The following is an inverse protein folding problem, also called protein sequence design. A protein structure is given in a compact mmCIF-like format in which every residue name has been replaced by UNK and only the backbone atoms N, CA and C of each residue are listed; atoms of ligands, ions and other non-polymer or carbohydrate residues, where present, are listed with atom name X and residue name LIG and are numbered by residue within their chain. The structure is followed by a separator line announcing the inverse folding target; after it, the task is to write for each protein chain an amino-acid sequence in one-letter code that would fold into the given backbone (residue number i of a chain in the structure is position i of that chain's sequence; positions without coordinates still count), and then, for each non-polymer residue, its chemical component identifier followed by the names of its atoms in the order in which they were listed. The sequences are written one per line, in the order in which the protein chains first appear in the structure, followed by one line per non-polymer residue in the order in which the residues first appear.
data_IF_600725230595
#
_entry.id   IF_600725230595
#
_cell.length_a   1.000
_cell.length_b   1.000
_cell.length_c   1.000
_cell.angle_alpha   90.00
_cell.angle_beta   90.00
_cell.angle_gamma   90.00
#
_symmetry.space_group_name_H-M   'P 1'
#
loop_
_entity.id
_entity.type
_entity.pdbx_description
1 polymer ?
#
# COMPACT_ATOMS: atom_id res chain seq x y z
N UNK A 1 -23.47 -9.87 7.34
CA UNK A 1 -22.13 -10.43 7.23
C UNK A 1 -21.63 -9.68 9.06
N UNK A 2 -21.08 -10.73 9.60
CA UNK A 2 -21.04 -10.15 11.38
C UNK A 2 -20.07 -8.84 11.28
N UNK A 3 -20.28 -7.91 12.08
CA UNK A 3 -19.11 -6.70 12.17
C UNK A 3 -18.92 -6.22 13.47
N UNK A 4 -17.25 -5.91 12.76
CA UNK A 4 -16.81 -5.52 14.19
C UNK A 4 -16.75 -3.76 13.92
N UNK A 5 -17.02 -3.30 14.92
CA UNK A 5 -16.84 -1.62 15.52
C UNK A 5 -15.96 -0.81 15.60
N UNK A 6 -15.49 0.09 14.98
CA UNK A 6 -13.82 0.67 14.94
C UNK A 6 -14.07 1.56 16.35
N UNK A 7 -13.52 0.47 17.48
CA UNK A 7 -13.45 1.40 18.86
C UNK A 7 -12.46 1.71 19.13
N UNK A 8 -12.42 2.70 20.02
CA UNK A 8 -11.02 3.13 20.51
C UNK A 8 -9.54 2.47 20.27
N UNK A 9 -9.67 1.46 20.92
CA UNK A 9 -8.95 0.21 21.54
C UNK A 9 -8.72 -0.11 19.82
N UNK A 10 -9.49 -0.67 19.18
CA UNK A 10 -9.70 -1.28 17.84
C UNK A 10 -8.34 -0.30 16.89
N UNK A 11 -8.67 1.12 17.62
CA UNK A 11 -7.69 2.47 16.30
C UNK A 11 -6.69 2.05 17.22
N UNK A 12 -6.32 1.93 18.40
CA UNK A 12 -4.59 2.03 18.79
C UNK A 12 -4.08 0.49 18.32
N UNK A 13 -4.54 -0.25 18.49
CA UNK A 13 -4.52 -2.05 17.85
C UNK A 13 -3.79 -1.59 16.53
N UNK A 14 -4.47 -0.84 15.73
CA UNK A 14 -3.71 -0.33 14.46
C UNK A 14 -2.75 0.38 14.01
N UNK A 15 -2.90 1.66 15.16
CA UNK A 15 -2.15 2.41 14.89
C UNK A 15 -0.17 1.45 14.96
N UNK A 16 -0.53 0.49 16.68
CA UNK A 16 0.21 -0.07 16.96
C UNK A 16 0.68 -0.58 15.66
N UNK A 17 -0.10 -1.45 15.07
CA UNK A 17 0.16 -2.58 14.38
C UNK A 17 1.05 -1.83 13.48
N UNK A 18 0.35 -0.91 12.59
CA UNK A 18 1.25 -0.41 11.40
C UNK A 18 2.55 0.37 11.67
N UNK A 19 2.65 0.70 12.72
CA UNK A 19 3.98 0.97 13.55
C UNK A 19 4.88 -0.06 13.33
N UNK A 20 4.97 -1.01 13.79
CA UNK A 20 5.35 -1.91 14.50
C UNK A 20 5.52 -3.35 12.93
N UNK A 21 4.82 -2.94 11.96
CA UNK A 21 5.04 -3.14 10.52
C UNK A 21 6.25 -3.57 9.92
N UNK A 22 6.88 -4.74 9.99
CA UNK A 22 8.25 -5.27 9.11
C UNK A 22 7.71 -5.78 7.85
N UNK A 23 8.07 -5.25 6.87
CA UNK A 23 8.11 -6.46 6.12
C UNK A 23 9.08 -7.11 5.70
N UNK A 24 8.65 -8.62 5.45
CA UNK A 24 9.93 -9.45 5.51
C UNK A 24 10.57 -9.43 4.22
N UNK A 25 11.71 -9.53 4.68
CA UNK A 25 12.97 -9.19 3.72
C UNK A 25 13.12 -10.09 2.01
N UNK A 26 12.76 -11.09 1.98
CA UNK A 26 12.47 -11.94 0.93
C UNK A 26 11.07 -11.23 0.05
N UNK A 27 9.98 -10.70 0.97
CA UNK A 27 9.20 -9.86 -0.22
C UNK A 27 9.07 -8.52 -0.15
N UNK A 28 10.23 -8.36 -0.03
CA UNK A 28 10.46 -6.32 -0.55
C UNK A 28 11.05 -6.20 -2.20
N UNK A 29 11.02 -7.48 -2.61
CA UNK A 29 11.07 -7.72 -4.40
C UNK A 29 10.05 -7.62 -4.81
N UNK A 30 8.74 -8.04 -3.98
CA UNK A 30 7.65 -8.18 -4.43
C UNK A 30 6.64 -7.10 -4.50
N UNK A 31 6.60 -6.48 -2.88
CA UNK A 31 6.18 -5.57 -2.53
C UNK A 31 6.50 -4.05 -3.00
N UNK A 32 7.39 -4.17 -3.62
CA UNK A 32 7.84 -2.69 -3.76
C UNK A 32 7.39 -2.26 -4.98
N UNK A 33 7.71 -2.80 -5.90
CA UNK A 33 7.15 -2.94 -7.43
C UNK A 33 5.43 -2.76 -7.58
N UNK A 34 5.02 -3.53 -7.14
CA UNK A 34 3.23 -3.37 -6.68
C UNK A 34 2.99 -1.86 -5.71
N UNK A 35 3.80 -1.58 -4.87
CA UNK A 35 3.51 -0.28 -4.16
C UNK A 35 3.72 1.04 -5.33
N UNK A 36 5.04 0.86 -5.95
CA UNK A 36 5.01 1.46 -6.75
C UNK A 36 4.11 1.79 -8.31
N UNK A 37 4.12 0.54 -8.33
CA UNK A 37 2.66 0.94 -9.60
C UNK A 37 1.43 1.20 -8.91
N UNK A 38 0.71 1.47 -7.69
CA UNK A 38 -0.17 1.81 -7.16
C UNK A 38 0.04 3.25 -7.05
N UNK A 39 1.76 3.74 -6.53
CA UNK A 39 2.20 5.41 -6.67
C UNK A 39 1.57 6.04 -8.04
N UNK A 40 2.68 5.07 -9.04
CA UNK A 40 2.45 5.90 -10.58
C UNK A 40 0.92 6.46 -11.23
N UNK A 41 -0.26 5.49 -10.57
CA UNK A 41 -1.27 5.87 -11.13
C UNK A 41 -2.25 6.66 -9.82
N UNK A 42 -1.44 7.14 -9.08
CA UNK A 42 -2.07 8.26 -7.70
C UNK A 42 -3.11 9.08 -8.69
N UNK A 43 -2.77 9.60 -9.89
CA UNK A 43 -3.82 10.77 -10.20
C UNK A 43 -4.87 9.95 -10.96
N UNK A 44 -4.65 8.83 -11.19
CA UNK A 44 -6.20 8.19 -11.84
C UNK A 44 -6.95 7.71 -10.92
N UNK A 45 -6.22 7.53 -9.73
CA UNK A 45 -7.08 6.77 -8.23
C UNK A 45 -7.66 8.15 -7.92
N UNK A 46 -6.89 9.32 -7.99
CA UNK A 46 -7.76 10.65 -7.29
C UNK A 46 -8.55 10.94 -8.12
N UNK A 47 -8.94 10.56 -9.49
CA UNK A 47 -10.13 11.36 -10.24
C UNK A 47 -11.28 10.35 -10.01
N UNK A 48 -10.76 9.27 -9.63
CA UNK A 48 -11.90 8.35 -8.76
C UNK A 48 -12.51 8.78 -7.23
N UNK A 49 -11.50 8.70 -6.23
CA UNK A 49 -11.85 9.20 -5.07
C UNK A 49 -12.38 10.84 -4.55
N UNK A 50 -11.45 11.63 -5.31
CA UNK A 50 -11.72 12.85 -4.77
C UNK A 50 -13.29 13.02 -4.97
N UNK A 51 -14.12 12.78 -5.78
CA UNK A 51 -15.34 13.13 -5.78
C UNK A 51 -16.13 12.49 -4.77
N UNK A 52 -15.84 11.34 -4.56
CA UNK A 52 -16.29 10.63 -2.95
C UNK A 52 -15.95 10.73 -2.10
N UNK A 53 -14.61 11.35 -2.02
CA UNK A 53 -13.79 11.69 -0.74
C UNK A 53 -12.97 10.73 0.00
N UNK A 54 -12.51 9.75 -1.17
CA UNK A 54 -12.19 8.02 -0.52
C UNK A 54 -10.48 8.28 -0.92
N UNK A 55 -9.35 8.55 -0.36
CA UNK A 55 -8.09 8.50 -0.51
C UNK A 55 -7.59 7.57 -1.23
N UNK A 56 -6.90 8.14 -2.82
CA UNK A 56 -6.62 7.30 -3.42
C UNK A 56 -5.62 6.22 -3.30
N UNK A 57 -5.24 6.51 -2.28
CA UNK A 57 -4.43 4.83 -1.48
C UNK A 57 -5.03 3.91 -1.51
N UNK A 58 -6.59 4.32 -0.78
CA UNK A 58 -6.87 2.88 -0.47
C UNK A 58 -8.02 2.69 -1.69
N UNK A 59 -7.98 3.22 -2.06
CA UNK A 59 -8.42 2.45 -3.79
C UNK A 59 -7.62 1.82 -4.69
N UNK A 60 -6.31 2.45 -4.70
CA UNK A 60 -5.53 1.46 -4.96
C UNK A 60 -5.08 -0.05 -4.45
N UNK A 61 -5.27 -0.15 -3.06
CA UNK A 61 -5.10 -1.26 -2.52
C UNK A 61 -5.82 -1.76 -2.40
N UNK A 62 -7.55 -1.43 -3.14
CA UNK A 62 -8.60 -2.94 -3.10
C UNK A 62 -8.48 -2.97 -4.62
N UNK A 63 -7.77 -2.06 -5.64
CA UNK A 63 -7.98 -2.65 -7.14
C UNK A 63 -6.45 -3.71 -7.34
N UNK A 64 -5.65 -3.59 -6.30
CA UNK A 64 -4.84 -4.65 -6.28
C UNK A 64 -5.15 -5.81 -5.75
N UNK A 65 -6.15 -6.40 -4.82
CA UNK A 65 -6.86 -6.45 -4.21
C UNK A 65 -7.70 -7.40 -4.77
N UNK A 66 -8.73 -6.70 -5.42
CA UNK A 66 -9.72 -7.21 -6.71
C UNK A 66 -9.47 -7.50 -8.25
N UNK A 67 -8.35 -6.88 -8.27
CA UNK A 67 -7.88 -7.01 -10.13
C UNK A 67 -6.59 -6.78 -10.31
N UNK A 68 -5.49 -6.82 -9.52
CA UNK A 68 -4.21 -7.33 -9.45
C UNK A 68 -3.55 -5.82 -10.17
N UNK A 69 -4.12 -4.83 -10.27
CA UNK A 69 -4.22 -3.36 -10.82
C UNK A 69 -4.49 -3.89 -12.16
N UNK A 70 -5.25 -4.66 -13.01
CA UNK A 70 -5.79 -4.27 -14.30
C UNK A 70 -6.40 -3.56 -14.49
N UNK A 71 -6.58 -2.81 -14.99
CA UNK A 71 -7.10 -1.37 -15.54
C UNK A 71 -8.24 -1.52 -16.91
N UNK A 72 -7.94 -2.76 -17.50
CA UNK A 72 -9.08 -3.62 -18.32
C UNK A 72 -10.26 -4.20 -17.60
N UNK A 73 -10.70 -4.41 -16.56
CA UNK A 73 -11.15 -4.83 -15.70
C UNK A 73 -12.33 -4.08 -14.57
N UNK A 74 -13.55 -4.73 -14.37
CA UNK A 74 -14.43 -3.76 -13.23
C UNK A 74 -13.68 -4.50 -12.23
N UNK A 75 -13.59 -3.19 -11.24
CA UNK A 75 -13.02 -3.13 -9.81
C UNK A 75 -14.28 -4.03 -9.15
N UNK A 76 -15.68 -3.92 -9.88
CA UNK A 76 -16.31 -5.55 -9.03
C UNK A 76 -15.59 -6.26 -8.55
N UNK A 77 -15.69 -7.25 -9.75
CA UNK A 77 -15.44 -8.34 -9.71
C UNK A 77 -14.34 -9.21 -10.84
N UNK A 78 -13.69 -7.97 -11.68
CA UNK A 78 -12.42 -8.19 -12.55
C UNK A 78 -13.13 -8.97 -13.69
N UNK A 79 -14.46 -9.15 -14.17
CA UNK A 79 -14.77 -8.66 -15.46
C UNK A 79 -14.33 -7.99 -16.71
N UNK A 80 -14.27 -8.60 -17.96
CA UNK A 80 -13.84 -7.27 -18.45
C UNK A 80 -14.54 -5.92 -18.44
N UNK A 81 -14.27 -4.85 -19.21
CA UNK A 81 -14.83 -3.75 -19.11
C UNK A 81 -15.53 -3.36 -20.75
N UNK A 82 -15.47 -4.26 -21.24
CA UNK A 82 -16.02 -4.39 -22.52
C UNK A 82 -17.68 -4.96 -22.52
N UNK A 83 -18.00 -5.25 -21.47
CA UNK A 83 -19.16 -5.29 -21.10
C UNK A 83 -20.04 -5.39 -19.78
N UNK A 84 -20.88 -5.75 -19.52
CA UNK A 84 -21.89 -5.13 -17.98
C UNK A 84 -21.27 -6.57 -17.09
N UNK A 85 -21.00 -6.09 -15.79
CA UNK A 85 -20.21 -7.45 -15.10
C UNK A 85 -21.62 -8.85 -15.18
N UNK A 86 -21.47 -9.76 -15.53
CA UNK A 86 -21.97 -11.38 -15.41
C UNK A 86 -21.86 -11.92 -13.98
N UNK A 87 -20.61 -11.94 -13.64
CA UNK A 87 -20.01 -12.21 -12.10
C UNK A 87 -21.14 -11.01 -11.12
N UNK A 88 -21.02 -12.22 -9.72
CA UNK A 88 -21.59 -11.20 -8.81
C UNK A 88 -20.71 -9.87 -8.09
N UNK A 89 -21.64 -8.66 -7.76
CA UNK A 89 -22.58 -8.12 -8.71
C UNK A 89 -22.95 -7.63 -10.12
N UNK A 90 -24.04 -8.45 -10.73
CA UNK A 90 -24.14 -8.94 -11.67
C UNK A 90 -25.09 -6.73 -12.36
N UNK A 91 -24.52 -7.17 -13.87
CA UNK A 91 -25.70 -6.27 -14.14
C UNK A 91 -24.75 -4.67 -14.07
N UNK A 92 -23.50 -4.24 -13.71
CA UNK A 92 -22.57 -3.32 -13.18
C UNK A 92 -21.63 -2.57 -14.32
N UNK A 93 -21.30 -1.86 -14.49
CA UNK A 93 -21.85 -0.30 -13.96
C UNK A 93 -23.49 0.09 -14.25
N UNK A 94 -24.18 0.33 -13.69
CA UNK A 94 -25.94 0.79 -13.82
C UNK A 94 -25.85 1.80 -14.86
N UNK A 95 -25.19 2.67 -14.73
CA UNK A 95 -25.24 3.90 -15.93
C UNK A 95 -24.18 3.93 -17.06
N UNK A 96 -24.33 4.48 -18.16
CA UNK A 96 -23.41 4.18 -19.43
C UNK A 96 -23.58 2.65 -20.02
N UNK A 97 -22.67 3.01 -21.46
CA UNK A 97 -23.06 1.89 -22.22
C UNK A 97 -21.14 1.37 -22.34
N UNK A 98 -20.98 0.12 -22.24
CA UNK A 98 -19.75 -0.53 -22.93
C UNK A 98 -19.16 -0.37 -24.35
N UNK A 99 -17.75 -0.05 -24.69
CA UNK A 99 -16.72 -0.51 -23.50
C UNK A 99 -16.79 0.66 -22.33
N UNK A 100 -16.72 0.48 -20.88
CA UNK A 100 -16.98 1.16 -19.73
C UNK A 100 -15.65 1.89 -19.64
N UNK A 101 -15.42 2.85 -19.20
CA UNK A 101 -14.00 3.26 -18.70
C UNK A 101 -13.86 2.38 -17.21
N UNK A 102 -12.54 2.36 -16.94
CA UNK A 102 -12.00 1.58 -15.37
C UNK A 102 -12.56 3.00 -14.21
N UNK A 103 -12.81 4.11 -14.77
CA UNK A 103 -13.02 5.67 -13.83
C UNK A 103 -14.48 5.15 -13.48
N UNK A 104 -15.27 4.99 -14.49
CA UNK A 104 -16.45 4.80 -13.94
C UNK A 104 -17.00 3.52 -13.73
N UNK A 105 -16.49 2.62 -13.71
CA UNK A 105 -16.74 1.30 -13.00
C UNK A 105 -16.28 1.18 -11.83
N UNK A 106 -15.08 1.94 -11.66
CA UNK A 106 -14.53 1.70 -10.25
C UNK A 106 -15.73 2.75 -8.90
N UNK A 107 -16.22 3.57 -9.83
CA UNK A 107 -17.10 4.88 -9.11
C UNK A 107 -18.20 3.87 -8.43
N UNK A 108 -18.95 2.86 -9.73
CA UNK A 108 -20.63 2.31 -9.60
C UNK A 108 -19.74 1.41 -8.06
N UNK A 109 -18.61 0.76 -8.52
CA UNK A 109 -18.32 -0.16 -7.40
C UNK A 109 -18.82 0.42 -5.69
N UNK A 110 -17.65 1.92 -5.33
CA UNK A 110 -17.13 2.30 -4.53
C UNK A 110 -18.42 2.55 -3.84
N UNK A 111 -19.80 3.25 -4.92
CA UNK A 111 -20.78 3.63 -4.33
C UNK A 111 -21.57 2.34 -4.10
N UNK A 112 -21.55 1.30 -4.84
CA UNK A 112 -22.66 -0.08 -4.25
C UNK A 112 -21.73 -0.37 -2.78
N UNK A 113 -20.60 -0.19 -2.38
CA UNK A 113 -20.18 -0.41 -1.38
C UNK A 113 -20.37 0.38 -0.21
N UNK A 114 -21.52 1.76 -0.28
CA UNK A 114 -21.35 2.87 0.49
C UNK A 114 -20.26 3.30 0.88
N UNK A 115 -19.13 3.46 0.33
CA UNK A 115 -18.12 4.19 0.71
C UNK A 115 -17.84 5.40 0.40
N UNK A 116 -18.49 6.53 -0.40
CA UNK A 116 -18.82 7.61 -0.31
C UNK A 116 -19.66 8.28 1.45
N UNK A 117 -20.16 7.21 1.73
CA UNK A 117 -20.70 7.41 3.05
C UNK A 117 -19.86 7.27 4.50
N UNK A 118 -18.78 6.95 4.25
CA UNK A 118 -17.50 6.87 5.16
C UNK A 118 -16.62 8.05 5.18
N UNK A 119 -16.60 7.91 6.37
CA UNK A 119 -15.80 9.76 6.70
C UNK A 119 -14.51 9.48 7.55
N UNK A 120 -14.51 8.72 8.26
CA UNK A 120 -12.81 8.17 8.93
C UNK A 120 -11.85 7.50 8.28
N UNK A 121 -10.96 8.32 7.21
CA UNK A 121 -9.98 8.16 6.65
C UNK A 121 -8.61 8.05 7.09
N UNK A 122 -8.90 8.44 8.38
CA UNK A 122 -7.71 8.02 9.06
C UNK A 122 -6.76 6.67 8.94
N UNK A 123 -5.84 6.53 8.96
CA UNK A 123 -4.91 5.14 9.18
C UNK A 123 -5.91 3.99 9.98
N UNK A 124 -5.85 4.18 10.73
CA UNK A 124 -6.93 2.86 11.75
C UNK A 124 -8.40 3.10 11.15
N UNK A 125 -8.93 3.96 10.22
CA UNK A 125 -10.16 4.10 9.65
C UNK A 125 -10.24 3.18 8.48
N UNK A 126 -8.79 3.73 7.71
CA UNK A 126 -8.78 3.03 6.26
C UNK A 126 -8.53 1.38 6.17
N UNK A 127 -7.41 1.01 7.79
CA UNK A 127 -7.17 -0.43 7.93
C UNK A 127 -8.45 -1.22 8.30
N UNK A 128 -9.21 -0.63 9.07
CA UNK A 128 -10.81 -1.13 9.54
C UNK A 128 -11.62 -1.64 8.11
N UNK A 129 -11.72 -0.25 7.40
CA UNK A 129 -11.85 -0.65 5.96
C UNK A 129 -11.89 -1.70 4.93
N UNK A 130 -10.59 -1.65 5.20
CA UNK A 130 -9.31 -2.83 4.26
C UNK A 130 -10.02 -4.00 4.50
N UNK A 131 -9.87 -4.15 6.28
CA UNK A 131 -10.59 -5.49 6.89
C UNK A 131 -12.50 -5.57 6.62
N UNK A 132 -12.58 -4.69 6.79
CA UNK A 132 -14.17 -5.04 6.22
C UNK A 132 -14.56 -5.54 5.22
N UNK A 133 -13.74 -4.73 4.21
CA UNK A 133 -13.72 -5.88 2.45
C UNK A 133 -13.36 -6.77 2.41
N UNK A 134 -12.54 -7.50 3.03
CA UNK A 134 -12.34 -8.82 2.90
C UNK A 134 -13.29 -9.29 4.51
N UNK A 135 -13.54 -9.39 4.97
CA UNK A 135 -15.00 -9.54 6.53
C UNK A 135 -13.94 -9.86 7.37
N UNK A 136 -14.69 -9.81 8.64
CA UNK A 136 -14.19 -9.25 10.51
C UNK A 136 -13.72 -11.16 10.67
N UNK A 137 -13.90 -12.34 9.84
CA UNK A 137 -13.77 -13.68 9.92
C UNK A 137 -12.89 -13.84 11.29
N UNK A 138 -11.78 -13.38 11.00
CA UNK A 138 -10.07 -13.52 11.83
C UNK A 138 -10.64 -12.89 13.50
N UNK A 139 -11.25 -11.57 13.22
CA UNK A 139 -11.52 -11.18 14.49
C UNK A 139 -12.28 -11.82 15.21
N UNK A 140 -13.71 -12.51 14.91
CA UNK A 140 -14.57 -13.19 15.24
C UNK A 140 -14.28 -14.08 15.30
N UNK A 141 -13.66 -14.96 15.18
CA UNK A 141 -13.59 -16.72 15.05
C UNK A 141 -12.06 -16.79 15.19
N UNK A 142 -10.90 -16.37 14.77
CA UNK A 142 -9.51 -16.81 15.26
C UNK A 142 -9.09 -15.06 15.86
N UNK A 143 -9.12 -14.61 16.51
CA UNK A 143 -8.78 -13.45 16.95
C UNK A 143 -7.06 -13.56 17.25
N UNK A 144 -6.53 -14.43 17.70
CA UNK A 144 -5.00 -14.98 17.94
C UNK A 144 -4.28 -15.07 16.37
N UNK A 145 -4.93 -14.54 15.21
CA UNK A 145 -4.58 -15.18 13.78
C UNK A 145 -4.78 -13.30 13.33
N UNK A 146 -4.20 -12.37 12.98
CA UNK A 146 -4.26 -11.47 12.58
C UNK A 146 -4.26 -11.50 10.78
N UNK A 147 -5.22 -11.13 10.41
CA UNK A 147 -5.68 -10.83 8.97
C UNK A 147 -5.08 -11.09 8.14
N UNK A 148 -4.18 -11.99 6.93
CA UNK A 148 -3.48 -11.89 5.60
C UNK A 148 -3.99 -10.79 4.84
N UNK A 149 -5.28 -10.55 4.57
CA UNK A 149 -5.29 -9.71 3.53
C UNK A 149 -4.71 -8.21 4.06
N UNK A 150 -4.89 -7.92 5.67
CA UNK A 150 -4.05 -7.00 5.67
C UNK A 150 -2.71 -6.82 5.94
N UNK A 151 -2.20 -8.59 6.94
CA UNK A 151 -0.88 -8.41 7.23
C UNK A 151 0.02 -9.11 6.22
N UNK A 152 -0.49 -10.07 5.42
CA UNK A 152 0.29 -10.92 4.64
C UNK A 152 1.70 -10.28 4.13
N UNK A 153 2.68 -11.18 4.48
CA UNK A 153 4.03 -10.73 4.20
C UNK A 153 4.99 -9.64 5.08
N UNK A 154 4.34 -9.67 6.42
CA UNK A 154 5.06 -8.91 7.05
C UNK A 154 5.35 -10.18 8.44
N UNK A 155 6.16 -9.38 9.22
CA UNK A 155 6.25 -10.26 10.83
C UNK A 155 4.99 -10.46 11.79
N UNK A 156 3.90 -10.25 11.31
CA UNK A 156 2.66 -10.11 12.00
C UNK A 156 2.04 -11.22 11.60
N UNK A 157 2.10 -11.91 10.42
CA UNK A 157 1.38 -12.91 10.09
C UNK A 157 2.52 -14.33 8.96
N UNK A 158 2.30 -15.19 10.05
CA UNK A 158 2.89 -16.80 9.68
C UNK A 158 2.30 -17.74 8.63
N UNK A 159 1.00 -17.63 9.47
CA UNK A 159 0.20 -19.19 8.93
C UNK A 159 -1.32 -19.29 9.70
N UNK A 160 -2.13 -19.53 9.31
CA UNK A 160 -3.78 -19.80 9.55
C UNK A 160 -4.57 -18.84 8.35
N UNK A 161 -5.88 -19.01 8.35
CA UNK A 161 -6.44 -19.04 7.51
C UNK A 161 -7.47 -19.71 6.91
N UNK A 162 -8.62 -18.62 5.71
CA UNK A 162 -9.55 -19.58 5.34
C UNK A 162 -9.09 -20.07 3.88
N UNK A 163 -8.60 -21.13 3.70
CA UNK A 163 -8.08 -21.40 2.21
C UNK A 163 -9.93 -21.88 1.03
N UNK A 164 -11.22 -21.77 1.62
CA UNK A 164 -12.03 -20.85 0.85
C UNK A 164 -13.05 -20.31 1.79
N UNK A 165 -13.89 -19.50 1.31
CA UNK A 165 -15.17 -19.06 1.68
C UNK A 165 -15.89 -20.26 3.38
N UNK A 166 -15.28 -19.56 4.22
CA UNK A 166 -15.95 -20.40 5.61
C UNK A 166 -15.03 -21.30 6.05
N UNK A 167 -14.13 -22.19 5.49
CA UNK A 167 -13.42 -23.52 5.40
C UNK A 167 -11.78 -22.67 6.07
N UNK A 168 -11.74 -22.91 7.43
CA UNK A 168 -10.66 -22.16 8.56
C UNK A 168 -9.52 -23.42 8.40
N UNK A 169 -8.25 -23.10 7.99
CA UNK A 169 -7.00 -23.76 7.98
C UNK A 169 -6.21 -23.98 9.03
N UNK A 170 -5.16 -23.85 10.22
CA UNK A 170 -4.23 -23.15 11.01
C UNK A 170 -3.23 -23.90 10.18
N UNK A 171 -3.04 -24.44 9.00
CA UNK A 171 -1.38 -24.35 8.33
C UNK A 171 -1.71 -24.12 7.48
N UNK A 172 -2.91 -22.95 6.74
CA UNK A 172 -3.05 -22.35 5.21
C UNK A 172 -2.08 -21.25 5.63
N UNK A 173 -0.89 -20.92 4.29
CA UNK A 173 -0.07 -19.86 3.96
C UNK A 173 -0.48 -18.85 3.31
N UNK A 174 -1.24 -17.72 3.50
CA UNK A 174 -1.31 -16.79 2.51
C UNK A 174 0.03 -16.26 1.92
N UNK A 175 0.01 -16.28 0.11
CA UNK A 175 0.88 -16.05 -0.83
C UNK A 175 0.67 -14.60 -0.96
N UNK A 176 -0.42 -13.70 -1.03
CA UNK A 176 -0.89 -12.58 -1.39
C UNK A 176 -0.80 -11.44 -0.51
N UNK A 177 -0.05 -10.40 -1.08
CA UNK A 177 0.53 -8.97 -0.41
C UNK A 177 -0.52 -8.85 0.40
N UNK A 178 -0.54 -8.34 2.07
CA UNK A 178 -1.38 -7.70 2.72
C UNK A 178 -1.74 -6.23 2.17
N UNK A 179 -2.75 -5.57 2.52
CA UNK A 179 -2.86 -4.15 1.80
C UNK A 179 -2.27 -2.98 2.99
N UNK A 180 -2.26 -3.55 3.89
CA UNK A 180 -2.02 -2.99 5.56
C UNK A 180 0.34 -3.07 4.72
N UNK A 181 0.65 -3.99 4.33
CA UNK A 181 1.88 -4.43 3.86
C UNK A 181 2.35 -3.30 2.65
N UNK A 182 1.27 -3.10 1.99
CA UNK A 182 1.43 -1.99 0.75
C UNK A 182 1.32 -0.84 0.86
N UNK A 183 0.19 -0.98 2.31
CA UNK A 183 0.11 1.03 2.33
C UNK A 183 1.71 1.28 3.00
N UNK A 184 1.93 0.59 3.83
CA UNK A 184 3.37 0.56 5.09
C UNK A 184 4.38 0.79 3.85
N UNK A 185 4.71 0.46 2.64
CA UNK A 185 5.79 0.24 1.57
C UNK A 185 5.38 1.58 1.24
N UNK A 186 3.85 2.16 0.84
CA UNK A 186 3.80 3.89 0.29
C UNK A 186 4.17 4.65 1.17
N UNK A 187 4.10 4.59 2.60
CA UNK A 187 3.92 5.14 3.64
C UNK A 187 6.03 5.69 3.24
N UNK A 188 6.68 4.43 3.47
CA UNK A 188 7.91 3.85 3.41
C UNK A 188 8.52 5.15 1.93
N UNK A 189 7.89 5.00 1.00
CA UNK A 189 8.32 5.35 -0.35
C UNK A 189 8.17 7.11 -0.44
N UNK A 190 7.21 7.22 0.72
CA UNK A 190 6.79 9.11 0.66
C UNK A 190 5.42 9.34 -0.36
N UNK A 191 4.88 7.84 -0.68
CA UNK A 191 4.11 8.15 -1.20
C UNK A 191 2.65 8.36 -0.69
N UNK A 192 2.68 8.72 0.68
CA UNK A 192 1.69 8.82 1.79
C UNK A 192 2.30 9.24 2.79
N UNK A 193 1.94 9.87 3.73
CA UNK A 193 2.35 10.60 5.09
C UNK A 193 1.15 10.75 6.22
N UNK A 194 1.45 10.10 7.15
CA UNK A 194 0.70 10.05 8.09
C UNK A 194 0.83 10.45 9.08
N UNK A 195 -0.04 11.52 10.19
CA UNK A 195 0.88 12.19 11.63
C UNK A 195 0.37 11.01 12.26
N UNK A 196 0.83 11.47 13.54
CA UNK A 196 0.96 10.70 14.75
C UNK A 196 0.07 10.10 15.24
N UNK A 197 -1.32 10.69 14.73
CA UNK A 197 -2.74 10.19 15.72
C UNK A 197 -3.56 9.73 14.29
N UNK A 198 -2.42 9.30 13.16
CA UNK A 198 -2.96 8.56 12.12
C UNK A 198 -3.87 9.49 10.85
N UNK A 199 -3.92 10.33 11.26
CA UNK A 199 -4.34 12.06 10.04
C UNK A 199 -3.39 11.40 8.74
N UNK A 200 -4.28 11.17 8.03
CA UNK A 200 -3.20 11.21 6.32
C UNK A 200 -3.44 12.92 5.92
N UNK A 201 -1.75 13.05 5.42
CA UNK A 201 -1.49 14.18 5.31
C UNK A 201 -1.58 13.89 3.73
N UNK A 202 -2.48 14.31 2.54
CA UNK A 202 -2.59 14.27 1.01
C UNK A 202 -1.90 15.47 0.83
N UNK A 203 -1.45 16.79 1.72
CA UNK A 203 -0.44 17.26 0.83
C UNK A 203 0.94 16.72 0.77
N UNK A 204 1.04 16.00 1.60
CA UNK A 204 2.25 15.08 0.93
C UNK A 204 2.34 14.59 -0.67
N UNK A 205 1.41 14.38 -1.22
CA UNK A 205 0.98 13.63 -2.10
C UNK A 205 0.60 14.44 -3.71
N UNK A 206 1.73 15.87 -3.25
CA UNK A 206 1.85 16.63 -4.97
C UNK A 206 3.51 16.25 -5.40
N UNK A 207 4.35 15.75 -4.13
CA UNK A 207 5.30 15.73 -4.52
C UNK A 207 5.98 14.34 -5.68
N UNK A 208 6.88 14.22 -6.14
CA UNK A 208 7.19 12.86 -6.97
C UNK A 208 7.87 11.87 -5.84
N UNK A 209 6.60 11.08 -6.20
CA UNK A 209 6.66 9.71 -5.28
C UNK A 209 8.60 9.36 -5.68
N UNK A 210 9.35 9.42 -4.63
CA UNK A 210 10.48 9.33 -5.32
C UNK A 210 10.52 7.81 -4.08
N UNK A 211 11.07 6.86 -4.43
CA UNK A 211 11.66 6.03 -3.93
C UNK A 211 12.48 5.78 -3.08
N UNK A 212 13.46 7.16 -3.21
CA UNK A 212 14.63 7.67 -2.53
C UNK A 212 14.46 8.24 -1.44
N UNK A 213 13.23 8.84 -1.24
CA UNK A 213 12.78 9.89 -0.77
C UNK A 213 12.94 9.47 1.05
N UNK A 214 12.61 8.15 1.61
CA UNK A 214 13.24 7.92 2.54
C UNK A 214 14.57 7.92 3.40
N UNK A 215 15.17 8.44 2.13
CA UNK A 215 16.75 8.40 2.22
C UNK A 215 17.47 10.03 1.88
N UNK A 216 16.34 10.48 2.35
CA UNK A 216 16.77 12.01 2.38
C UNK A 216 17.16 12.88 4.12
N UNK A 217 17.14 11.73 4.58
CA UNK A 217 17.50 11.69 6.31
C UNK A 217 18.84 11.31 6.70
N UNK A 218 19.44 10.65 5.23
CA UNK A 218 20.85 9.97 5.09
C UNK A 218 21.67 11.51 4.95
N UNK A 219 22.91 11.94 6.30
CA UNK A 219 23.63 12.56 6.02
C UNK A 219 25.17 12.19 5.27
N UNK A 220 25.20 13.05 4.46
CA UNK A 220 26.92 12.79 3.83
C UNK A 220 27.90 12.17 5.46
N UNK A 221 28.37 11.21 5.20
CA UNK A 221 29.36 10.66 5.89
C UNK A 221 30.01 9.61 5.54
N UNK A 222 31.42 10.32 4.93
CA UNK A 222 32.32 8.92 4.76
C UNK A 222 32.86 8.31 5.80
N UNK A 223 32.81 8.75 7.35
CA UNK A 223 33.28 7.74 8.00
C UNK A 223 32.81 7.06 9.29
N UNK A 224 31.54 7.18 9.45
CA UNK A 224 30.68 6.52 10.32
C UNK A 224 29.54 5.74 9.28
N UNK A 225 29.22 4.46 9.98
CA UNK A 225 28.31 3.63 9.56
C UNK A 225 27.22 3.98 10.03
N UNK A 226 26.02 3.99 9.15
CA UNK A 226 24.85 4.71 9.64
C UNK A 226 23.82 3.52 8.94
N UNK A 227 23.13 2.74 9.56
CA UNK A 227 22.08 1.63 9.25
C UNK A 227 21.11 1.94 7.70
N UNK A 228 20.95 3.19 7.86
CA UNK A 228 19.98 3.10 6.83
C UNK A 228 20.67 3.87 5.71
N UNK A 229 21.77 4.17 5.74
CA UNK A 229 22.85 4.66 4.58
C UNK A 229 23.42 3.41 4.34
N UNK A 230 23.29 1.92 4.53
CA UNK A 230 23.37 0.98 4.24
C UNK A 230 22.00 0.14 3.34
N UNK A 231 21.05 0.43 4.24
CA UNK A 231 19.92 0.27 3.28
C UNK A 231 20.46 0.86 1.82
N UNK A 232 20.21 1.63 2.24
CA UNK A 232 20.59 3.00 0.67
C UNK A 232 21.48 2.23 -0.23
N UNK A 233 22.67 1.78 0.56
CA UNK A 233 23.42 1.82 -0.58
C UNK A 233 22.73 0.38 -1.53
N UNK A 234 22.73 -0.33 -0.55
CA UNK A 234 21.81 -1.94 -1.22
C UNK A 234 20.52 -1.62 -1.92
N UNK A 235 20.13 -0.77 -1.88
CA UNK A 235 18.56 -0.01 -2.86
C UNK A 235 19.41 0.36 -4.06
N UNK A 236 20.48 1.30 -3.99
CA UNK A 236 21.42 1.91 -5.15
C UNK A 236 21.87 0.83 -6.11
N UNK A 237 22.58 -0.25 -5.29
CA UNK A 237 23.12 -1.42 -6.09
C UNK A 237 21.84 -2.40 -6.91
N UNK A 238 20.62 -1.59 -6.59
CA UNK A 238 19.86 -2.52 -7.40
C UNK A 238 19.36 -1.81 -9.28
N UNK A 239 20.46 -0.73 -8.81
CA UNK A 239 20.26 -0.07 -10.21
C UNK A 239 20.99 -0.20 -11.41
N UNK A 240 20.96 -0.78 -12.46
CA UNK A 240 21.52 -0.36 -13.38
C UNK A 240 22.71 0.22 -13.39
N UNK A 241 24.02 -0.16 -13.91
CA UNK A 241 25.32 0.40 -14.03
C UNK A 241 25.47 1.68 -12.71
N UNK A 242 25.03 1.08 -11.05
CA UNK A 242 25.75 1.28 -9.89
C UNK A 242 26.55 0.56 -9.08
N UNK A 243 27.19 0.43 -8.15
CA UNK A 243 28.01 -0.14 -7.71
C UNK A 243 28.82 0.08 -6.82
N UNK A 244 27.95 -0.09 -5.80
CA UNK A 244 28.50 0.37 -3.85
C UNK A 244 29.11 -0.67 -3.26
N UNK A 245 29.85 -0.23 -2.61
CA UNK A 245 30.22 -0.77 -0.88
C UNK A 245 29.15 -0.99 -0.23
N UNK A 246 28.62 -1.68 0.73
CA UNK A 246 27.16 -1.61 0.84
C UNK A 246 27.76 -1.56 3.14
N UNK A 247 28.72 -0.43 2.85
CA UNK A 247 29.56 -0.74 4.48
C UNK A 247 28.65 0.63 5.29
N UNK A 248 27.39 1.30 4.89
CA UNK A 248 27.19 2.29 5.58
C UNK A 248 27.76 3.49 5.56
N UNK A 249 28.81 3.84 5.36
CA UNK A 249 29.14 5.27 5.22
C UNK A 249 28.89 5.70 3.83
N UNK A 250 27.89 6.60 4.13
CA UNK A 250 27.55 7.43 2.92
C UNK A 250 28.32 8.81 2.36
N UNK A 251 29.02 7.89 2.09
CA UNK A 251 30.33 9.29 1.11
C UNK A 251 30.37 9.32 -0.13
N UNK A 252 30.96 9.89 -1.02
CA UNK A 252 30.96 10.74 -2.32
C UNK A 252 30.09 9.61 -3.09
N UNK A 253 30.69 8.51 -3.38
CA UNK A 253 30.24 7.72 -3.95
C UNK A 253 28.79 7.16 -4.17
N UNK A 254 28.58 7.17 -2.64
CA UNK A 254 26.48 6.80 -2.10
C UNK A 254 26.07 8.05 -2.62
N UNK A 255 26.91 9.47 -2.11
CA UNK A 255 25.73 10.63 -2.86
C UNK A 255 25.74 10.71 -4.69
N UNK A 256 26.97 10.62 -5.13
CA UNK A 256 26.92 10.60 -6.25
C UNK A 256 25.91 9.54 -7.17
N UNK A 257 26.21 8.38 -6.71
CA UNK A 257 24.43 7.41 -7.33
C UNK A 257 23.11 7.94 -6.53
N UNK A 258 23.16 8.54 -5.34
CA UNK A 258 21.74 9.22 -4.83
C UNK A 258 21.19 10.07 -5.81
N UNK A 259 22.16 10.97 -6.34
CA UNK A 259 22.12 12.43 -7.31
C UNK A 259 21.69 11.64 -8.50
N UNK A 260 22.35 10.63 -9.34
CA UNK A 260 21.59 10.13 -10.72
C UNK A 260 20.67 9.55 -10.86
N UNK A 261 19.83 9.26 -9.34
CA UNK A 261 18.18 8.49 -9.30
C UNK A 261 17.52 9.37 -8.72
N UNK A 262 18.00 11.02 -7.95
CA UNK A 262 17.07 11.63 -7.65
C UNK A 262 16.98 12.90 -8.12
N UNK A 263 18.78 13.46 -8.79
CA UNK A 263 18.94 14.80 -9.23
C UNK A 263 19.60 15.50 -8.17
N UNK A 264 19.34 15.06 -6.65
CA UNK A 264 20.12 15.91 -6.12
C UNK A 264 21.56 15.03 -5.04
N UNK A 265 22.08 15.54 -4.47
CA UNK A 265 23.40 14.91 -3.50
C UNK A 265 22.19 14.93 -2.04
N UNK A 266 23.30 14.14 -1.41
CA UNK A 266 23.07 13.73 0.06
C UNK A 266 23.41 14.87 0.85
N UNK A 267 22.08 15.08 2.21
CA UNK A 267 22.70 16.19 2.72
C UNK A 267 23.95 16.61 3.77
N UNK A 268 24.35 17.73 3.18
CA UNK A 268 25.56 17.71 3.77
C UNK A 268 26.91 17.66 3.08
N UNK A 269 26.56 16.84 1.63
CA UNK A 269 27.83 16.68 0.60
C UNK A 269 27.73 18.40 0.46
N UNK A 270 29.27 18.54 0.00
CA UNK A 270 29.82 20.15 -0.42
C UNK A 270 29.34 20.39 -1.50
N UNK A 271 28.80 19.27 -2.79
CA UNK A 271 28.62 19.55 -4.22
C UNK A 271 26.91 19.76 -4.37
N UNK A 272 26.44 20.03 -3.34
CA UNK A 272 24.62 19.92 -3.97
C UNK A 272 24.37 20.87 -2.50
#
# INVERSE_FOLDING_TARGET
MPTAKLTPTLRADYLRLFQTCRITPGSLATVTPIAQRIAANRDRYRQIGDPLGIPWCFIGLVHYREGSLDFGKHLHNGDPLSARTVHIPAGRPLKGKPPFSFEDSARDALILQKLEKYKDWTLPGMLWQLEAYNGFGYRLYHPEVLSPYLWGQSNHYTRGGYAADGVWSPGYVNRQLGTAVLLRRLAELGAVEFAADGTLNDAAADKPVSVWARYDSVKFDPTHANPLAKELQQQLNRVAGIHLLEDGKAGEKTSTAFWRVTGRYLKGDARG
#
